data_IF_216815070339
#
_entry.id   IF_216815070339
#
_cell.length_a   1.000
_cell.length_b   1.000
_cell.length_c   1.000
_cell.angle_alpha   90.00
_cell.angle_beta   90.00
_cell.angle_gamma   90.00
#
_symmetry.space_group_name_H-M   'P 1'
#
loop_
_entity.id
_entity.type
_entity.pdbx_description
1 polymer ?
#
# COMPACT_ATOMS: atom_id res chain seq x y z
N UNK A 1 -6.39 23.17 -5.43
CA UNK A 1 -7.56 22.64 -5.78
C UNK A 1 -8.68 22.71 -5.45
N UNK A 2 -9.77 23.06 -6.31
CA UNK A 2 -10.78 23.48 -5.33
C UNK A 2 -11.50 22.11 -5.29
N UNK A 3 -12.65 21.56 -4.00
CA UNK A 3 -12.65 20.64 -4.03
C UNK A 3 -14.41 19.93 -4.98
N UNK A 4 -14.49 20.72 -5.74
CA UNK A 4 -15.15 20.80 -6.82
C UNK A 4 -14.83 19.77 -7.75
N UNK A 5 -13.24 19.59 -7.45
CA UNK A 5 -12.64 18.87 -9.44
C UNK A 5 -12.59 17.65 -8.46
N UNK A 6 -12.60 17.01 -7.38
CA UNK A 6 -12.30 15.91 -6.41
C UNK A 6 -13.20 14.61 -7.11
N UNK A 7 -12.92 14.02 -7.28
CA UNK A 7 -14.24 12.75 -7.49
C UNK A 7 -14.89 12.27 -6.59
N UNK A 8 -16.25 12.13 -6.77
CA UNK A 8 -17.23 12.24 -5.54
C UNK A 8 -17.03 10.31 -4.43
N UNK A 9 -15.80 9.88 -5.19
CA UNK A 9 -15.28 8.59 -4.36
C UNK A 9 -15.06 9.01 -2.99
N UNK A 10 -14.41 10.36 -3.07
CA UNK A 10 -13.78 10.65 -2.01
C UNK A 10 -14.77 10.89 -0.74
N UNK A 11 -15.68 12.07 -1.14
CA UNK A 11 -16.63 11.98 -0.21
C UNK A 11 -17.74 10.61 0.29
N UNK A 12 -17.63 9.77 -0.48
CA UNK A 12 -17.73 8.69 -0.21
C UNK A 12 -17.66 7.97 1.38
N UNK A 13 -16.45 7.95 1.55
CA UNK A 13 -15.49 7.67 2.86
C UNK A 13 -15.53 7.86 4.29
N UNK A 14 -16.69 9.18 4.33
CA UNK A 14 -17.28 9.46 5.59
C UNK A 14 -18.28 9.15 5.51
N UNK A 15 -19.75 8.32 5.57
CA UNK A 15 -20.86 8.63 5.61
C UNK A 15 -20.95 9.06 6.54
N UNK A 16 -22.28 10.38 6.38
CA UNK A 16 -22.69 11.07 7.52
C UNK A 16 -23.51 10.02 8.81
N UNK A 17 -23.52 9.53 9.82
CA UNK A 17 -23.46 9.27 10.35
C UNK A 17 -24.32 10.08 11.76
N UNK A 18 -25.81 9.13 11.86
CA UNK A 18 -26.50 9.65 12.47
C UNK A 18 -26.61 8.98 14.13
N UNK A 19 -25.81 8.66 14.27
CA UNK A 19 -25.85 7.59 15.56
C UNK A 19 -24.71 8.31 16.83
N UNK A 20 -25.12 7.98 18.13
CA UNK A 20 -23.79 8.41 19.05
C UNK A 20 -22.49 7.61 19.03
N UNK A 21 -22.43 7.11 17.92
CA UNK A 21 -21.09 5.95 17.86
C UNK A 21 -19.84 6.83 17.54
N UNK A 22 -18.90 7.72 17.87
CA UNK A 22 -17.73 7.86 17.93
C UNK A 22 -16.80 6.67 17.15
N UNK A 23 -16.91 5.65 17.24
CA UNK A 23 -15.74 4.90 16.71
C UNK A 23 -15.46 4.49 14.94
N UNK A 24 -14.13 5.45 14.66
CA UNK A 24 -13.80 5.69 13.30
C UNK A 24 -13.67 4.59 12.75
N UNK A 25 -13.70 3.06 12.98
CA UNK A 25 -13.76 2.45 12.24
C UNK A 25 -15.22 1.67 12.54
N UNK A 26 -15.85 1.04 11.45
CA UNK A 26 -17.35 0.06 12.11
C UNK A 26 -16.57 -1.59 12.05
N UNK A 27 -15.61 -1.93 12.07
CA UNK A 27 -14.36 -3.31 11.30
C UNK A 27 -15.18 -4.46 12.85
N UNK A 28 -15.54 -5.07 12.50
CA UNK A 28 -15.93 -6.22 14.01
C UNK A 28 -14.26 -6.66 14.68
N UNK A 29 -13.69 -6.70 14.01
CA UNK A 29 -12.19 -7.06 14.93
C UNK A 29 -10.96 -5.16 14.57
N UNK A 30 -10.78 -4.79 15.17
CA UNK A 30 -10.05 -3.86 15.12
C UNK A 30 -9.17 -4.13 16.81
N UNK A 31 -7.60 -3.91 16.40
CA UNK A 31 -6.65 -3.98 17.19
C UNK A 31 -5.71 -3.57 16.06
N UNK A 32 -4.24 -2.81 17.49
CA UNK A 32 -2.85 -2.74 16.38
C UNK A 32 -2.15 -3.54 17.15
N UNK A 33 -1.31 -4.33 16.74
CA UNK A 33 0.07 -5.19 16.86
C UNK A 33 0.65 -4.69 18.25
N UNK A 34 0.50 -5.55 18.99
CA UNK A 34 0.84 -4.97 20.75
C UNK A 34 2.99 -4.46 20.39
N UNK A 35 3.41 -5.34 19.48
CA UNK A 35 4.89 -5.07 19.28
C UNK A 35 4.73 -4.60 17.98
N UNK A 36 4.02 -3.89 17.22
CA UNK A 36 3.91 -2.71 16.12
C UNK A 36 4.00 -3.60 15.03
N UNK A 37 3.41 -3.07 13.47
CA UNK A 37 3.61 -3.71 12.38
C UNK A 37 5.06 -4.32 12.27
N UNK A 38 5.97 -3.60 12.20
CA UNK A 38 7.13 -3.90 11.39
C UNK A 38 7.63 -5.47 12.43
N UNK A 39 7.13 -6.10 13.54
CA UNK A 39 7.07 -6.68 13.90
C UNK A 39 6.29 -8.18 13.27
N UNK A 40 5.54 -7.66 13.20
CA UNK A 40 4.31 -8.66 12.66
C UNK A 40 4.86 -9.07 10.93
N UNK A 41 5.12 -7.98 10.40
CA UNK A 41 5.62 -8.22 8.97
C UNK A 41 7.02 -9.20 8.98
N UNK A 42 7.87 -9.04 10.15
CA UNK A 42 9.14 -9.62 10.53
C UNK A 42 8.85 -11.14 10.17
N UNK A 43 8.19 -11.20 11.32
CA UNK A 43 7.49 -12.73 11.69
C UNK A 43 7.00 -13.52 10.37
N UNK A 44 5.87 -12.65 9.63
CA UNK A 44 5.57 -13.55 8.45
C UNK A 44 6.55 -13.42 7.24
N UNK A 45 7.92 -13.36 7.19
CA UNK A 45 8.78 -12.95 6.62
C UNK A 45 9.43 -14.35 7.08
N UNK A 46 9.52 -14.63 8.25
CA UNK A 46 10.57 -15.39 8.93
C UNK A 46 10.28 -16.91 8.43
N UNK A 47 11.10 -17.43 7.42
CA UNK A 47 10.95 -18.62 6.92
C UNK A 47 11.93 -19.05 5.88
N UNK A 48 12.17 -20.17 6.56
CA UNK A 48 13.86 -20.62 5.68
C UNK A 48 13.82 -20.67 4.42
N UNK A 49 12.58 -20.65 3.55
CA UNK A 49 12.53 -20.56 2.48
C UNK A 49 12.53 -19.20 1.58
N UNK A 50 12.23 -18.46 2.48
CA UNK A 50 12.36 -16.76 2.40
C UNK A 50 13.69 -15.84 2.48
N UNK A 51 14.22 -15.59 1.61
CA UNK A 51 15.38 -14.69 1.44
C UNK A 51 14.91 -13.04 1.03
N UNK A 52 14.85 -12.45 2.09
CA UNK A 52 14.74 -10.58 2.12
C UNK A 52 16.07 -9.88 2.06
N UNK A 53 16.28 -9.08 0.56
CA UNK A 53 17.17 -7.78 0.45
C UNK A 53 16.63 -6.59 0.74
N UNK A 54 17.06 -5.88 1.30
CA UNK A 54 16.59 -4.70 1.41
C UNK A 54 16.96 -3.66 0.77
N UNK A 55 17.12 -2.79 0.72
CA UNK A 55 17.90 -1.26 -0.22
C UNK A 55 18.64 -1.88 -2.52
N UNK A 56 17.76 -2.79 -2.51
CA UNK A 56 17.52 -3.46 -3.86
C UNK A 56 16.45 -2.92 -4.33
N UNK A 57 16.76 -2.20 -5.53
CA UNK A 57 15.56 -1.97 -7.22
C UNK A 57 15.57 -3.44 -7.55
N UNK A 58 14.58 -3.30 -8.11
CA UNK A 58 14.11 -4.23 -9.06
C UNK A 58 14.09 -4.28 -10.07
N UNK A 59 15.73 -5.07 -11.32
CA UNK A 59 15.85 -4.69 -12.70
C UNK A 59 15.21 -6.00 -13.61
N UNK A 60 14.64 -5.29 -14.06
CA UNK A 60 13.31 -6.28 -15.45
C UNK A 60 13.75 -7.55 -15.90
N UNK A 61 15.40 -7.31 -16.19
CA UNK A 61 16.18 -8.21 -16.60
C UNK A 61 16.81 -9.44 -15.60
N UNK A 62 16.47 -9.24 -13.89
CA UNK A 62 16.37 -10.48 -12.71
C UNK A 62 15.45 -11.21 -13.28
N UNK A 63 13.87 -11.24 -14.33
CA UNK A 63 12.91 -12.04 -14.35
C UNK A 63 13.14 -12.95 -14.87
N UNK A 64 14.29 -13.03 -15.51
CA UNK A 64 14.82 -14.90 -16.01
C UNK A 64 15.26 -15.45 -15.20
N UNK A 65 15.84 -14.84 -14.06
CA UNK A 65 16.53 -16.03 -12.97
C UNK A 65 15.25 -16.96 -11.79
N UNK A 66 13.40 -15.88 -12.31
CA UNK A 66 12.78 -16.94 -11.31
C UNK A 66 11.63 -17.42 -12.38
N UNK A 67 10.73 -18.90 -11.92
CA UNK A 67 9.97 -19.37 -12.96
C UNK A 67 8.78 -18.11 -12.95
N UNK A 68 8.81 -17.09 -11.89
CA UNK A 68 7.15 -16.13 -11.66
C UNK A 68 8.01 -14.97 -10.98
N UNK A 69 7.46 -13.95 -10.81
CA UNK A 69 7.69 -12.49 -10.20
C UNK A 69 6.31 -12.14 -9.90
N UNK A 70 6.56 -11.82 -8.33
CA UNK A 70 5.21 -11.16 -7.80
C UNK A 70 6.02 -9.17 -7.73
N UNK A 71 5.21 -8.31 -8.64
CA UNK A 71 5.96 -7.25 -8.47
C UNK A 71 4.34 -6.22 -7.83
N UNK A 72 5.01 -5.46 -6.81
CA UNK A 72 3.69 -4.74 -5.80
C UNK A 72 4.52 -3.04 -6.07
N UNK A 73 5.06 -2.78 -6.73
CA UNK A 73 5.54 -1.88 -7.24
C UNK A 73 4.76 -0.72 -7.88
N UNK A 74 4.84 0.45 -8.56
CA UNK A 74 4.09 0.79 -9.37
C UNK A 74 4.54 0.60 -10.65
N UNK A 75 3.23 0.38 -11.42
CA UNK A 75 3.05 -0.46 -12.74
C UNK A 75 3.95 0.28 -13.59
N UNK A 76 3.59 2.01 -13.84
CA UNK A 76 4.10 2.32 -14.60
C UNK A 76 5.69 2.33 -14.88
N UNK A 77 6.21 2.06 -13.77
CA UNK A 77 7.90 2.33 -13.44
C UNK A 77 8.29 0.72 -13.94
N UNK A 78 7.45 -0.03 -13.78
CA UNK A 78 7.16 -1.73 -14.38
C UNK A 78 7.61 -1.49 -16.02
N UNK A 79 6.41 -0.79 -16.65
CA UNK A 79 6.66 -1.32 -18.01
C UNK A 79 6.86 0.13 -18.90
N UNK A 80 8.06 1.03 -17.81
CA UNK A 80 8.78 2.10 -18.40
C UNK A 80 7.50 3.20 -19.04
N UNK A 81 6.77 3.09 -18.78
CA UNK A 81 5.58 3.98 -19.51
C UNK A 81 5.94 5.65 -19.06
N UNK A 82 6.27 6.20 -20.45
CA UNK A 82 6.73 7.47 -19.53
C UNK A 82 5.25 8.84 -19.77
N UNK A 83 4.28 8.17 -18.96
CA UNK A 83 2.76 8.75 -19.43
C UNK A 83 2.60 8.65 -17.99
N UNK A 84 2.22 10.22 -17.28
CA UNK A 84 1.56 10.44 -16.31
C UNK A 84 2.56 10.61 -14.95
N UNK A 85 3.12 11.50 -14.55
CA UNK A 85 3.29 11.58 -12.97
C UNK A 85 2.14 10.63 -12.25
N UNK A 86 2.54 9.62 -11.53
CA UNK A 86 2.00 8.72 -10.47
C UNK A 86 1.07 9.61 -9.30
N UNK A 87 0.07 9.61 -9.77
CA UNK A 87 -0.74 10.53 -8.80
C UNK A 87 -1.06 9.97 -7.08
N UNK A 88 0.38 9.32 -7.03
CA UNK A 88 0.68 9.39 -5.75
C UNK A 88 0.70 10.46 -4.78
N UNK A 89 -0.36 10.60 -3.71
CA UNK A 89 -0.40 11.80 -2.79
C UNK A 89 0.91 11.26 -1.40
N UNK A 90 2.27 12.26 -2.40
CA UNK A 90 3.06 11.88 -1.23
C UNK A 90 2.86 13.11 0.09
N UNK A 91 3.00 12.38 1.27
CA UNK A 91 2.99 13.12 2.46
C UNK A 91 4.33 13.53 2.70
N UNK A 92 3.83 14.98 3.11
CA UNK A 92 4.93 15.67 3.74
C UNK A 92 4.90 16.27 4.82
N UNK A 93 5.98 15.58 5.40
CA UNK A 93 6.21 16.20 7.03
C UNK A 93 6.06 17.17 7.43
#
# INVERSE_FOLDING_TARGET
MQPSELPASILKRLPVRFNYDDNYFNHKFQGMPKCGYTQMIKSILNHENIKVDLQREFIVEERTHYDHVFYSGPLDAFFWLPIWPSGLSNIRF
#
